data_IF_262883029841
#
_entry.id   IF_262883029841
#
_cell.length_a   1.000
_cell.length_b   1.000
_cell.length_c   1.000
_cell.angle_alpha   90.00
_cell.angle_beta   90.00
_cell.angle_gamma   90.00
#
_symmetry.space_group_name_H-M   'P 1'
#
loop_
_entity.id
_entity.type
_entity.pdbx_description
1 polymer ?
#
# COMPACT_ATOMS: atom_id res chain seq x y z
N UNK A 1 -22.96 -2.42 26.57
CA UNK A 1 -22.02 -3.50 26.95
C UNK A 1 -20.75 -3.44 26.11
N UNK A 2 -20.68 -3.58 24.93
CA UNK A 2 -19.47 -3.49 23.95
C UNK A 2 -19.10 -1.73 23.46
N UNK A 3 -20.05 -1.56 22.91
CA UNK A 3 -19.51 -0.01 22.85
C UNK A 3 -19.32 0.91 23.75
N UNK A 4 -19.86 0.77 24.93
CA UNK A 4 -19.09 1.42 25.93
C UNK A 4 -17.75 1.30 26.65
N UNK A 5 -17.59 -0.11 26.51
CA UNK A 5 -16.11 -0.68 26.82
C UNK A 5 -15.16 -0.54 25.92
N UNK A 6 -15.65 0.35 24.70
CA UNK A 6 -14.48 0.32 23.36
C UNK A 6 -14.46 1.93 23.34
N UNK A 7 -15.34 2.71 24.06
CA UNK A 7 -15.22 4.43 24.79
C UNK A 7 -14.67 4.76 25.96
N UNK A 8 -14.07 3.86 26.17
CA UNK A 8 -13.20 4.65 27.42
C UNK A 8 -11.76 3.49 27.87
N UNK A 9 -11.32 2.90 26.41
CA UNK A 9 -10.12 2.17 26.19
C UNK A 9 -8.78 3.32 26.10
N UNK A 10 -7.85 3.39 26.65
CA UNK A 10 -6.92 4.45 26.12
C UNK A 10 -6.02 4.04 25.39
N UNK A 11 -5.42 4.26 24.60
CA UNK A 11 -4.84 4.10 22.95
C UNK A 11 -3.70 3.02 24.05
N UNK A 12 -3.02 2.80 25.30
CA UNK A 12 -1.97 2.82 25.59
C UNK A 12 -2.18 1.16 26.33
N UNK A 13 -3.68 1.34 27.09
CA UNK A 13 -4.30 -0.46 27.31
C UNK A 13 -4.58 -0.77 25.78
N UNK A 14 -4.67 0.09 25.12
CA UNK A 14 -5.31 -1.37 23.58
C UNK A 14 -4.28 -1.41 22.73
N UNK A 15 -2.93 -1.04 23.15
CA UNK A 15 -1.19 -1.39 22.76
C UNK A 15 -0.95 -2.39 23.09
N UNK A 16 -1.29 -2.34 24.34
CA UNK A 16 -0.58 -3.35 25.31
C UNK A 16 -1.28 -5.12 25.88
N UNK A 17 -2.82 -4.92 25.26
CA UNK A 17 -3.86 -6.05 24.95
C UNK A 17 -3.22 -6.40 23.67
N UNK A 18 -3.06 -5.86 22.49
CA UNK A 18 -2.44 -6.15 21.17
C UNK A 18 -1.28 -7.13 21.24
N UNK A 19 -0.44 -5.97 22.35
CA UNK A 19 0.79 -6.57 22.31
C UNK A 19 0.94 -8.17 22.91
N UNK A 20 0.52 -8.13 24.02
CA UNK A 20 -0.17 -9.07 24.88
C UNK A 20 -0.87 -10.41 24.42
N UNK A 21 -2.28 -10.14 23.67
CA UNK A 21 -2.83 -11.29 23.02
C UNK A 21 -2.32 -12.09 21.59
N UNK A 22 -2.22 -10.82 20.72
CA UNK A 22 -1.19 -10.76 19.03
C UNK A 22 0.16 -11.24 19.03
N UNK A 23 0.72 -9.97 19.40
CA UNK A 23 2.52 -9.77 19.26
C UNK A 23 2.48 -8.16 19.86
N UNK A 24 4.05 -8.94 19.90
CA UNK A 24 4.82 -6.93 20.05
C UNK A 24 4.89 -5.92 18.86
N UNK A 25 4.69 -6.83 17.69
CA UNK A 25 5.00 -6.58 16.51
C UNK A 25 4.12 -5.48 16.12
N UNK A 26 3.33 -4.02 16.23
CA UNK A 26 2.44 -3.77 15.43
C UNK A 26 1.94 -3.76 14.05
N UNK A 27 2.98 -4.26 13.09
CA UNK A 27 2.68 -4.50 11.62
C UNK A 27 1.83 -5.82 11.78
N UNK A 28 2.19 -6.98 13.22
CA UNK A 28 0.90 -7.53 12.71
C UNK A 28 -0.30 -7.35 13.38
N UNK A 29 -0.71 -6.18 13.73
CA UNK A 29 -1.94 -5.66 14.50
C UNK A 29 -2.79 -5.63 13.29
N UNK A 30 -2.51 -5.03 11.95
CA UNK A 30 -2.72 -4.88 10.72
C UNK A 30 -3.20 -5.70 9.53
N UNK A 31 -4.08 -5.12 9.40
CA UNK A 31 -4.98 -6.11 7.93
C UNK A 31 -4.10 -5.91 6.81
N UNK A 32 -4.27 -6.47 5.81
CA UNK A 32 -3.36 -6.55 4.35
C UNK A 32 -4.41 -5.26 3.21
N UNK A 33 -3.64 -4.09 3.05
CA UNK A 33 -3.97 -3.35 2.34
C UNK A 33 -4.46 -1.89 3.03
N UNK A 34 -4.61 -2.03 4.49
CA UNK A 34 -4.72 -0.81 5.19
C UNK A 34 -3.30 0.25 5.15
N UNK A 35 -3.89 1.67 5.01
CA UNK A 35 -2.43 2.80 4.82
C UNK A 35 -2.43 3.26 6.62
N UNK A 36 -2.21 2.52 7.21
CA UNK A 36 -1.87 2.66 8.52
C UNK A 36 -0.44 2.86 9.02
N UNK A 37 0.09 3.99 9.03
CA UNK A 37 1.88 3.88 9.44
C UNK A 37 1.79 3.14 10.83
N UNK A 38 3.53 2.36 10.99
CA UNK A 38 3.97 1.71 11.62
C UNK A 38 3.92 2.71 13.37
N UNK A 39 3.72 3.70 13.34
CA UNK A 39 3.16 4.28 14.49
C UNK A 39 1.82 4.33 14.92
N UNK A 40 1.30 3.41 15.86
CA UNK A 40 0.23 3.20 16.47
C UNK A 40 -0.97 4.49 16.83
N UNK A 41 0.05 5.72 17.74
CA UNK A 41 -0.48 6.81 18.05
C UNK A 41 -1.01 7.44 16.68
N UNK A 42 -0.54 7.31 15.37
CA UNK A 42 -1.12 8.25 14.43
C UNK A 42 -2.11 7.33 13.63
N UNK A 43 -2.55 6.42 14.04
CA UNK A 43 -4.18 5.58 13.30
C UNK A 43 -5.20 6.65 13.96
N UNK A 44 -6.04 6.58 13.08
CA UNK A 44 -7.96 6.62 13.56
C UNK A 44 -8.01 6.67 14.95
N UNK A 45 -8.42 7.63 15.24
CA UNK A 45 -9.05 7.28 16.76
C UNK A 45 -10.62 6.48 16.69
N UNK A 46 -10.18 5.58 17.96
CA UNK A 46 -11.07 4.26 17.86
C UNK A 46 -10.56 2.57 17.03
N UNK A 47 -9.85 3.25 16.80
CA UNK A 47 -9.37 2.09 15.84
C UNK A 47 -8.71 1.47 16.33
N UNK A 48 -7.69 1.39 17.25
CA UNK A 48 -7.00 0.84 18.68
C UNK A 48 -7.74 0.35 18.90
N UNK A 49 -8.76 0.16 19.75
CA UNK A 49 -9.45 0.66 21.12
C UNK A 49 -10.59 -0.47 20.46
N UNK A 50 -10.40 -1.02 19.00
CA UNK A 50 -11.77 -2.00 18.34
C UNK A 50 -11.19 -3.27 18.04
N UNK A 51 -9.60 -2.71 17.67
CA UNK A 51 -8.74 -3.91 17.21
C UNK A 51 -8.31 -4.65 18.79
N UNK A 52 -8.30 -3.75 19.95
CA UNK A 52 -7.92 -4.76 21.09
C UNK A 52 -8.94 -5.57 21.55
N UNK A 53 -10.30 -4.68 21.27
CA UNK A 53 -11.67 -5.64 21.28
C UNK A 53 -11.80 -6.87 20.80
N UNK A 54 -11.80 -6.85 19.33
CA UNK A 54 -11.10 -7.80 18.51
C UNK A 54 -10.52 -8.93 18.70
N UNK A 55 -8.99 -8.24 19.19
CA UNK A 55 -8.18 -9.46 19.83
C UNK A 55 -8.65 -10.00 20.61
N UNK A 56 -9.04 -9.83 22.20
CA UNK A 56 -9.44 -10.58 23.24
C UNK A 56 -10.65 -11.25 23.09
N UNK A 57 -11.84 -11.06 21.68
CA UNK A 57 -12.79 -11.65 21.64
C UNK A 57 -12.70 -12.80 20.68
N UNK A 58 -11.19 -12.69 20.01
CA UNK A 58 -11.04 -14.01 19.11
C UNK A 58 -9.82 -14.66 19.89
N UNK A 59 -8.88 -14.31 20.85
CA UNK A 59 -8.25 -15.05 21.53
C UNK A 59 -6.56 -15.24 20.62
N UNK A 60 -5.12 -15.60 21.30
CA UNK A 60 -4.29 -15.05 20.99
C UNK A 60 -3.89 -16.01 18.91
N UNK A 61 -4.80 -17.12 18.85
CA UNK A 61 -4.46 -18.22 17.52
C UNK A 61 -5.63 -17.80 16.92
N UNK A 62 -5.94 -16.83 16.99
CA UNK A 62 -7.41 -16.80 15.84
C UNK A 62 -7.20 -15.55 15.21
N UNK A 63 -6.05 -14.90 15.79
CA UNK A 63 -5.67 -13.43 14.54
C UNK A 63 -6.25 -13.20 13.43
N UNK A 64 -5.48 -14.69 12.48
CA UNK A 64 -5.67 -14.18 10.85
C UNK A 64 -7.26 -14.25 10.81
N UNK A 65 -7.76 -15.42 11.59
CA UNK A 65 -9.27 -15.60 11.31
C UNK A 65 -10.09 -14.23 11.75
N UNK A 66 -9.71 -13.58 12.55
CA UNK A 66 -10.30 -12.22 12.69
C UNK A 66 -10.36 -11.56 12.10
N UNK A 67 -8.72 -11.26 11.60
CA UNK A 67 -8.91 -10.15 10.10
C UNK A 67 -9.64 -10.88 8.90
N UNK A 68 -9.76 -11.66 8.89
CA UNK A 68 -10.13 -12.09 7.42
C UNK A 68 -12.05 -11.99 7.66
N UNK A 69 -12.75 -11.65 8.75
CA UNK A 69 -13.80 -11.42 8.99
C UNK A 69 -13.73 -9.92 8.90
N UNK A 70 -13.13 -9.14 9.61
CA UNK A 70 -12.55 -7.44 8.81
C UNK A 70 -12.56 -7.67 7.96
N UNK A 71 -12.10 -8.39 7.37
CA UNK A 71 -11.87 -7.53 5.46
C UNK A 71 -12.90 -8.49 4.39
N UNK A 72 -13.95 -9.45 5.08
CA UNK A 72 -14.84 -9.90 4.88
C UNK A 72 -15.96 -8.40 5.13
N UNK A 73 -16.22 -7.93 6.07
CA UNK A 73 -17.08 -6.79 6.67
C UNK A 73 -17.07 -5.77 5.55
N UNK A 74 -15.48 -5.26 5.70
CA UNK A 74 -15.17 -4.06 4.54
C UNK A 74 -15.63 -3.97 3.36
N UNK A 75 -15.67 -5.30 2.47
CA UNK A 75 -15.48 -5.62 1.31
C UNK A 75 -14.46 -5.00 -0.26
N UNK A 76 -14.93 -3.84 -0.97
CA UNK A 76 -13.82 -3.21 -1.77
C UNK A 76 -13.49 -2.08 -1.25
N UNK A 77 -13.69 -1.56 0.05
CA UNK A 77 -13.19 -0.27 0.87
C UNK A 77 -11.87 -0.40 1.33
N UNK A 78 -10.12 0.72 0.88
CA UNK A 78 -9.61 0.40 0.77
C UNK A 78 -8.82 0.55 2.63
N UNK A 79 -9.66 0.75 3.15
CA UNK A 79 -9.28 0.69 4.79
C UNK A 79 -10.84 0.46 6.24
N UNK A 80 -10.74 -0.21 6.73
CA UNK A 80 -11.36 -0.70 7.52
C UNK A 80 -12.01 0.75 8.11
N UNK A 81 -13.24 0.93 8.82
CA UNK A 81 -13.71 1.69 9.98
C UNK A 81 -13.87 1.37 11.16
N UNK A 82 -13.93 2.04 12.31
CA UNK A 82 -13.65 1.35 13.94
C UNK A 82 -15.37 0.62 13.42
N UNK A 83 -16.43 0.75 13.34
CA UNK A 83 -17.70 -0.06 12.54
C UNK A 83 -17.42 -1.16 11.99
N UNK A 84 -16.72 -1.54 11.19
CA UNK A 84 -16.93 -2.83 10.74
C UNK A 84 -15.67 -3.29 11.52
N UNK A 85 -15.16 -2.98 12.58
CA UNK A 85 -14.35 -4.26 13.44
C UNK A 85 -14.98 -4.21 14.45
N UNK A 86 -15.83 -3.33 15.06
CA UNK A 86 -17.42 -3.54 15.98
C UNK A 86 -17.69 -4.74 15.15
N UNK A 87 -18.11 -4.84 13.80
CA UNK A 87 -19.64 -5.95 13.17
C UNK A 87 -18.61 -6.78 13.28
N UNK A 88 -17.38 -6.89 12.85
CA UNK A 88 -16.32 -8.20 12.80
C UNK A 88 -16.39 -9.21 14.34
N UNK A 89 -16.36 -8.10 15.17
CA UNK A 89 -15.83 -8.45 16.59
C UNK A 89 -17.27 -9.05 17.19
N UNK A 90 -18.66 -8.76 16.72
CA UNK A 90 -19.60 -9.27 16.94
C UNK A 90 -19.98 -10.57 16.38
N UNK A 91 -19.77 -10.27 15.27
CA UNK A 91 -19.67 -11.81 14.37
C UNK A 91 -18.61 -13.18 14.91
N UNK A 92 -17.56 -12.88 14.88
CA UNK A 92 -16.79 -13.87 16.16
C UNK A 92 -17.36 -14.52 17.00
N UNK A 93 -18.22 -13.56 18.23
CA UNK A 93 -19.26 -13.70 19.10
C UNK A 93 -19.87 -14.67 18.76
N UNK A 94 -20.97 -14.31 17.96
CA UNK A 94 -21.90 -15.24 17.54
C UNK A 94 -21.54 -16.19 17.05
N UNK A 95 -20.25 -16.76 16.14
CA UNK A 95 -19.87 -17.65 16.13
C UNK A 95 -19.37 -18.69 16.83
N UNK A 96 -18.45 -17.88 18.07
CA UNK A 96 -18.49 -19.10 19.03
C UNK A 96 -19.74 -19.38 19.99
N UNK A 97 -20.94 -18.68 20.14
CA UNK A 97 -21.98 -19.10 20.84
C UNK A 97 -22.33 -20.36 19.50
N UNK A 98 -22.23 -20.89 18.73
CA UNK A 98 -22.76 -21.54 17.75
C UNK A 98 -22.52 -23.23 18.48
N UNK A 99 -23.31 -23.91 18.74
CA UNK A 99 -23.03 -25.57 19.36
C UNK A 99 -22.71 -26.23 17.79
N UNK A 100 -21.77 -26.95 18.80
CA UNK A 100 -20.73 -28.20 17.40
C UNK A 100 -21.66 -28.57 17.16
N UNK A 101 -22.15 -28.77 15.83
CA UNK A 101 -22.05 -29.47 15.03
C UNK A 101 -21.61 -31.13 14.81
N UNK A 102 -22.48 -32.15 15.94
CA UNK A 102 -22.62 -33.65 16.02
C UNK A 102 -22.55 -34.30 14.68
N UNK A 103 -21.45 -34.67 13.67
CA UNK A 103 -22.62 -35.90 12.81
C UNK A 103 -23.07 -36.82 13.64
N UNK A 104 -24.24 -37.46 13.03
CA UNK A 104 -24.92 -38.70 13.10
C UNK A 104 -23.68 -40.05 12.73
N UNK A 105 -23.30 -40.85 13.43
CA UNK A 105 -23.14 -42.06 13.35
C UNK A 105 -24.25 -42.66 13.61
N UNK A 106 -24.40 -43.83 12.43
CA UNK A 106 -25.36 -44.28 11.46
C UNK A 106 -25.01 -45.43 12.19
N UNK A 107 -25.76 -46.43 13.11
CA UNK A 107 -26.23 -47.51 13.77
C UNK A 107 -26.49 -48.43 12.39
N UNK A 108 -26.54 -49.66 13.29
CA UNK A 108 -26.89 -50.87 12.53
C UNK A 108 -26.25 -51.80 12.13
N UNK A 109 -25.98 -53.20 12.28
CA UNK A 109 -27.06 -54.65 12.95
C UNK A 109 -25.99 -55.52 13.75
N UNK A 110 -26.62 -56.63 14.34
CA UNK A 110 -26.41 -57.58 14.96
C UNK A 110 -25.34 -59.07 14.77
N UNK A 111 -24.61 -59.89 14.93
CA UNK A 111 -24.86 -60.94 14.93
C UNK A 111 -23.67 -61.66 16.00
N UNK A 112 -24.40 -63.34 16.66
CA UNK A 112 -24.04 -63.35 18.06
C UNK A 112 -23.46 -64.35 17.39
N UNK A 113 -22.19 -64.89 18.46
CA UNK A 113 -21.77 -66.25 19.00
C UNK A 113 -20.75 -66.39 19.81
N UNK A 114 -21.27 -66.61 21.40
CA UNK A 114 -20.20 -67.00 22.32
C UNK A 114 -18.83 -67.52 22.43
N UNK A 115 -18.18 -66.68 22.80
CA UNK A 115 -16.93 -66.88 23.84
C UNK A 115 -16.41 -65.93 24.50
N UNK A 116 -16.30 -66.34 25.91
CA UNK A 116 -15.45 -65.07 26.93
C UNK A 116 -15.23 -63.70 26.49
N UNK A 117 -16.60 -62.85 26.71
CA UNK A 117 -16.31 -61.89 25.97
C UNK A 117 -15.58 -60.05 26.42
N UNK A 118 -14.89 -60.68 27.58
CA UNK A 118 -14.41 -58.99 28.12
C UNK A 118 -12.70 -59.25 27.35
N UNK A 119 -12.49 -60.39 27.36
CA UNK A 119 -11.15 -60.27 26.87
C UNK A 119 -10.46 -60.50 25.87
N UNK A 120 -11.23 -60.59 24.90
CA UNK A 120 -10.98 -60.56 23.40
C UNK A 120 -11.42 -58.96 22.89
N UNK A 121 -12.42 -58.57 23.50
CA UNK A 121 -12.81 -56.71 23.26
C UNK A 121 -12.09 -56.10 23.65
N UNK A 122 -11.10 -56.11 25.02
CA UNK A 122 -10.05 -55.53 25.63
C UNK A 122 -8.93 -55.65 24.82
N UNK A 123 -8.46 -56.97 24.17
CA UNK A 123 -7.39 -56.77 23.28
C UNK A 123 -7.39 -55.99 22.02
N UNK A 124 -9.06 -56.18 21.30
CA UNK A 124 -9.50 -55.61 19.96
C UNK A 124 -9.12 -54.10 20.07
N UNK A 125 -9.72 -52.92 21.50
CA UNK A 125 -9.94 -52.33 22.10
C UNK A 125 -8.37 -51.80 22.48
N UNK A 126 -7.28 -52.18 22.69
CA UNK A 126 -6.33 -52.18 22.69
C UNK A 126 -5.40 -52.05 21.28
N UNK A 127 -5.89 -52.91 20.32
CA UNK A 127 -5.19 -52.88 18.96
C UNK A 127 -5.52 -51.34 18.38
N UNK A 128 -6.85 -51.33 18.46
CA UNK A 128 -7.35 -50.10 17.99
C UNK A 128 -7.09 -48.87 18.45
N UNK A 129 -6.42 -48.99 19.83
CA UNK A 129 -6.21 -47.66 20.58
C UNK A 129 -5.27 -47.70 20.20
N UNK A 130 -3.88 -48.56 19.58
CA UNK A 130 -2.46 -48.33 19.07
C UNK A 130 -3.00 -47.48 17.66
N UNK A 131 -3.34 -48.42 16.57
CA UNK A 131 -3.52 -48.02 15.66
C UNK A 131 -4.02 -46.33 15.64
N UNK A 132 -4.80 -45.99 16.66
CA UNK A 132 -5.96 -44.70 16.31
C UNK A 132 -4.50 -43.76 17.49
N UNK A 133 -3.47 -43.75 17.97
CA UNK A 133 -2.59 -43.52 18.33
C UNK A 133 -1.01 -43.05 17.61
N UNK A 134 -0.98 -43.96 16.35
CA UNK A 134 -0.25 -44.47 15.11
C UNK A 134 -0.52 -42.92 14.56
N UNK A 135 -2.07 -43.23 13.81
CA UNK A 135 -2.95 -42.42 13.10
C UNK A 135 -2.70 -40.97 13.51
N UNK A 136 -3.45 -40.46 14.43
CA UNK A 136 -3.10 -39.28 15.20
C UNK A 136 -1.40 -38.62 15.39
N UNK A 137 -0.37 -39.39 15.56
CA UNK A 137 0.71 -39.12 15.10
C UNK A 137 1.26 -38.91 13.89
N UNK A 138 0.85 -39.27 12.77
CA UNK A 138 1.14 -38.95 11.25
C UNK A 138 0.43 -37.87 11.23
N UNK A 139 -1.00 -37.90 11.24
CA UNK A 139 -2.12 -36.78 11.01
C UNK A 139 -1.21 -35.55 11.66
N UNK A 140 -0.93 -35.27 12.73
CA UNK A 140 -0.11 -34.76 13.49
C UNK A 140 1.27 -34.13 12.79
N UNK A 141 2.39 -34.58 12.36
CA UNK A 141 3.11 -34.88 11.20
C UNK A 141 3.24 -34.40 10.01
N UNK A 142 2.37 -35.17 9.46
CA UNK A 142 1.55 -34.17 8.47
C UNK A 142 0.97 -32.63 8.29
N UNK A 143 0.13 -32.22 9.35
CA UNK A 143 -0.42 -31.07 9.69
C UNK A 143 0.34 -30.06 9.98
N UNK A 144 2.01 -30.23 10.38
CA UNK A 144 3.06 -29.39 10.81
C UNK A 144 3.88 -29.11 9.92
N UNK A 145 3.82 -30.64 9.03
CA UNK A 145 4.17 -30.38 7.57
C UNK A 145 4.09 -29.65 6.75
N UNK A 146 2.72 -29.57 6.68
CA UNK A 146 1.38 -28.47 5.67
C UNK A 146 1.89 -27.20 6.40
N UNK A 147 1.74 -26.93 7.67
CA UNK A 147 1.67 -25.26 8.38
C UNK A 147 3.22 -24.57 8.00
N UNK A 148 4.49 -25.83 7.91
CA UNK A 148 5.49 -24.80 7.35
C UNK A 148 5.90 -24.89 5.96
N UNK A 149 4.83 -25.43 5.26
CA UNK A 149 5.08 -25.10 3.85
C UNK A 149 3.75 -24.13 3.24
N UNK A 150 2.55 -23.31 4.56
CA UNK A 150 1.86 -22.65 4.44
C UNK A 150 2.97 -21.32 4.74
N UNK A 151 3.92 -21.23 5.85
CA UNK A 151 4.51 -20.07 6.12
C UNK A 151 5.45 -20.13 5.37
N UNK A 152 5.96 -20.62 4.45
CA UNK A 152 7.53 -20.70 3.19
C UNK A 152 6.25 -19.88 2.01
N UNK A 153 5.53 -20.60 1.53
CA UNK A 153 4.57 -19.59 1.06
C UNK A 153 4.16 -18.27 1.35
N UNK A 154 3.33 -17.94 2.69
CA UNK A 154 3.07 -16.57 2.93
C UNK A 154 4.36 -15.83 2.69
N UNK A 155 5.39 -16.44 3.15
CA UNK A 155 6.85 -15.44 3.53
C UNK A 155 6.91 -15.00 1.88
N UNK A 156 6.54 -16.28 1.11
CA UNK A 156 7.02 -15.76 -0.96
C UNK A 156 6.03 -14.71 -1.13
N UNK A 157 4.98 -14.56 -0.75
CA UNK A 157 4.08 -13.82 -0.79
C UNK A 157 4.28 -12.34 -0.23
N UNK A 158 4.80 -12.10 0.87
CA UNK A 158 4.90 -11.00 1.43
C UNK A 158 6.39 -10.23 0.74
N UNK A 159 7.33 -11.20 0.36
CA UNK A 159 8.32 -10.62 -0.46
C UNK A 159 7.87 -10.11 -1.56
N UNK A 160 7.14 -10.59 -2.99
CA UNK A 160 6.55 -10.32 -3.67
C UNK A 160 5.87 -8.60 -3.33
N UNK A 161 5.30 -8.79 -2.85
CA UNK A 161 4.26 -7.56 -2.44
C UNK A 161 4.84 -6.93 -1.91
N UNK A 162 6.04 -6.47 -1.23
CA UNK A 162 6.91 -5.45 -0.91
C UNK A 162 7.40 -5.18 -1.91
N UNK A 163 8.18 -6.04 -3.39
CA UNK A 163 8.79 -6.33 -4.33
C UNK A 163 8.07 -5.01 -5.15
N UNK A 164 6.22 -5.63 -5.27
CA UNK A 164 5.65 -4.75 -5.93
C UNK A 164 5.02 -2.70 -5.53
N UNK A 165 5.09 -3.48 -4.00
CA UNK A 165 4.68 -1.96 -3.59
C UNK A 165 6.01 -1.07 -4.21
N UNK A 166 7.04 -1.63 -4.15
CA UNK A 166 8.19 -0.36 -4.25
C UNK A 166 7.78 -0.05 -5.84
N UNK A 167 7.69 -1.32 -7.43
CA UNK A 167 7.36 -1.25 -8.20
C UNK A 167 6.37 0.23 -8.47
N UNK A 168 5.38 -0.03 -7.80
CA UNK A 168 4.32 0.96 -7.94
C UNK A 168 4.70 2.46 -7.63
N UNK A 169 5.48 2.32 -6.55
CA UNK A 169 6.13 3.56 -6.05
C UNK A 169 6.92 4.10 -7.33
N UNK A 170 7.96 3.53 -7.28
CA UNK A 170 8.95 3.98 -8.81
C UNK A 170 7.82 4.48 -9.82
N UNK A 171 6.97 3.97 -10.14
CA UNK A 171 5.91 4.06 -11.75
C UNK A 171 5.77 5.35 -11.07
N UNK A 172 4.76 5.62 -9.69
CA UNK A 172 4.75 6.99 -9.92
C UNK A 172 5.29 7.78 -9.43
N UNK A 173 6.76 7.66 -9.07
CA UNK A 173 8.04 8.74 -9.68
C UNK A 173 7.89 9.13 -10.55
N UNK A 174 8.00 8.03 -11.67
CA UNK A 174 8.56 8.32 -13.15
C UNK A 174 7.07 9.03 -13.89
N UNK A 175 5.96 9.14 -13.13
CA UNK A 175 4.95 9.64 -13.59
C UNK A 175 5.57 11.55 -13.59
N UNK A 176 5.27 11.62 -12.15
CA UNK A 176 5.85 12.78 -11.81
C UNK A 176 6.55 13.42 -12.50
N UNK A 177 8.08 12.56 -12.65
CA UNK A 177 8.94 13.33 -13.64
C UNK A 177 9.09 13.67 -14.75
N UNK A 178 8.27 12.80 -15.57
CA UNK A 178 7.59 12.98 -16.89
C UNK A 178 6.77 14.02 -16.97
N UNK A 179 5.81 14.12 -15.88
CA UNK A 179 5.17 15.47 -16.12
C UNK A 179 5.94 16.98 -15.98
N UNK A 180 6.67 16.79 -14.97
CA UNK A 180 7.77 17.68 -14.40
C UNK A 180 8.39 18.07 -16.02
N UNK A 181 8.75 17.40 -16.42
CA UNK A 181 10.03 17.41 -17.60
C UNK A 181 9.10 18.01 -18.62
N UNK A 182 7.57 17.47 -18.93
CA UNK A 182 6.57 18.74 -20.03
C UNK A 182 6.50 19.73 -19.82
N UNK A 183 6.38 19.99 -18.47
CA UNK A 183 6.23 21.31 -18.11
C UNK A 183 7.29 22.31 -17.91
N UNK A 184 8.43 21.96 -17.86
CA UNK A 184 9.89 22.40 -17.89
C UNK A 184 10.49 22.30 -19.61
N UNK A 185 9.45 21.40 -20.78
CA UNK A 185 9.52 21.47 -21.86
C UNK A 185 8.91 23.01 -22.63
N UNK A 186 7.53 22.65 -22.19
CA UNK A 186 6.78 23.77 -22.71
C UNK A 186 7.20 25.37 -22.31
N UNK A 187 7.61 25.51 -21.18
CA UNK A 187 8.17 26.76 -20.88
C UNK A 187 9.74 27.52 -21.44
N UNK A 188 10.52 25.83 -21.58
CA UNK A 188 11.76 26.75 -22.78
C UNK A 188 11.19 26.98 -24.21
N UNK A 189 10.14 25.88 -24.54
CA UNK A 189 9.97 26.49 -25.87
C UNK A 189 9.40 27.90 -25.85
N UNK A 190 8.68 28.18 -24.96
CA UNK A 190 7.74 29.32 -25.28
C UNK A 190 9.32 30.86 -24.88
N UNK A 191 9.90 30.58 -23.72
CA UNK A 191 10.78 31.48 -23.57
C UNK A 191 11.86 31.19 -24.94
N UNK A 192 11.76 30.49 -25.76
CA UNK A 192 13.17 30.39 -27.18
C UNK A 192 11.97 31.48 -28.33
N UNK A 193 10.79 30.67 -28.16
CA UNK A 193 10.24 31.54 -28.76
C UNK A 193 10.15 33.24 -28.76
N UNK A 194 9.50 33.63 -27.94
CA UNK A 194 9.85 35.30 -27.07
C UNK A 194 11.38 35.87 -27.72
N UNK A 195 12.48 34.66 -27.03
CA UNK A 195 13.61 35.63 -27.26
C UNK A 195 13.97 34.95 -29.09
N UNK A 196 13.39 34.35 -29.83
CA UNK A 196 13.64 34.60 -31.04
C UNK A 196 13.02 36.07 -32.03
N UNK A 197 11.93 36.29 -31.28
CA UNK A 197 10.95 37.25 -31.59
C UNK A 197 12.23 38.58 -30.86
N UNK A 198 12.08 38.70 -29.93
CA UNK A 198 13.18 40.03 -29.35
C UNK A 198 14.50 39.77 -30.52
N UNK A 199 15.18 39.16 -30.78
CA UNK A 199 16.39 38.99 -31.74
C UNK A 199 16.06 39.07 -33.32
N UNK A 200 14.79 38.94 -33.61
CA UNK A 200 14.52 39.69 -35.32
C UNK A 200 14.10 41.52 -34.57
N UNK A 201 13.35 41.31 -33.61
CA UNK A 201 13.42 42.94 -33.35
C UNK A 201 14.35 43.76 -33.23
N UNK A 202 15.39 43.56 -32.59
CA UNK A 202 16.82 43.67 -32.60
C UNK A 202 17.50 43.59 -34.00
N UNK A 203 17.56 42.95 -34.84
CA UNK A 203 18.20 42.88 -35.74
C UNK A 203 17.21 43.76 -36.85
N UNK A 204 15.93 44.15 -36.57
CA UNK A 204 15.43 44.64 -37.71
C UNK A 204 15.76 46.59 -37.33
N UNK A 205 15.68 47.04 -36.00
CA UNK A 205 16.51 47.91 -35.67
C UNK A 205 18.00 48.18 -35.97
N UNK A 206 18.86 47.41 -36.03
CA UNK A 206 20.23 47.21 -36.26
C UNK A 206 20.15 47.78 -37.72
N UNK A 207 19.44 46.74 -38.76
CA UNK A 207 19.22 47.16 -40.00
C UNK A 207 19.01 49.05 -40.57
N UNK A 208 17.84 49.16 -39.80
CA UNK A 208 17.43 50.42 -39.75
C UNK A 208 18.48 51.45 -39.45
N UNK A 209 19.37 51.23 -38.02
CA UNK A 209 20.57 52.24 -37.46
C UNK A 209 21.46 51.71 -38.72
N UNK A 210 21.82 51.05 -39.52
CA UNK A 210 23.02 51.04 -40.58
C UNK A 210 22.42 51.60 -41.58
N UNK A 211 21.22 52.02 -42.07
CA UNK A 211 20.64 52.43 -43.20
C UNK A 211 20.78 53.76 -43.10
N UNK A 212 20.69 54.47 -41.97
CA UNK A 212 20.57 55.59 -41.61
C UNK A 212 22.05 55.97 -41.33
N UNK A 213 22.87 55.45 -41.08
CA UNK A 213 24.22 55.42 -41.06
C UNK A 213 25.12 55.77 -42.75
N UNK A 214 24.57 54.79 -42.78
CA UNK A 214 25.00 54.86 -44.49
C UNK A 214 24.29 55.93 -45.45
N UNK A 215 23.13 56.42 -45.06
CA UNK A 215 22.47 57.75 -45.68
C UNK A 215 23.48 58.79 -45.02
N UNK A 216 23.87 59.06 -43.82
CA UNK A 216 24.88 60.19 -43.28
C UNK A 216 25.97 60.04 -43.94
N UNK A 217 26.14 59.03 -44.46
CA UNK A 217 28.16 59.24 -44.68
C UNK A 217 28.12 59.44 -46.23
N UNK A 218 27.13 59.26 -46.71
CA UNK A 218 26.84 59.17 -48.38
C UNK A 218 26.97 60.52 -47.93
N UNK A 219 25.91 61.35 -47.23
CA UNK A 219 26.12 62.93 -47.22
C UNK A 219 27.16 63.80 -47.15
N UNK A 220 27.42 63.03 -46.05
CA UNK A 220 28.90 64.05 -45.32
C UNK A 220 29.93 63.81 -46.93
N UNK A 221 29.80 62.95 -47.49
CA UNK A 221 30.74 62.98 -48.45
C UNK A 221 30.28 63.62 -49.90
N UNK A 222 28.76 63.80 -49.87
CA UNK A 222 28.71 65.06 -51.06
C UNK A 222 28.83 66.10 -50.18
N UNK A 223 28.61 66.85 -49.06
CA UNK A 223 29.32 67.83 -48.32
C UNK A 223 30.68 68.38 -48.36
N UNK A 224 31.24 67.21 -48.01
CA UNK A 224 33.08 67.52 -48.45
C UNK A 224 33.39 67.43 -49.92
N UNK A 225 32.78 67.22 -51.00
CA UNK A 225 32.75 67.27 -52.10
C UNK A 225 32.52 68.62 -52.73
N UNK A 226 31.20 69.36 -52.20
CA UNK A 226 30.94 70.61 -52.34
C UNK A 226 31.61 71.49 -51.95
N UNK A 227 32.25 71.43 -50.43
CA UNK A 227 33.30 72.34 -50.02
C UNK A 227 34.85 72.41 -51.07
N UNK A 228 35.10 71.04 -51.13
CA UNK A 228 36.29 71.37 -52.17
C UNK A 228 36.34 72.14 -53.00
N UNK A 229 35.02 72.12 -54.00
CA UNK A 229 34.71 72.43 -54.97
C UNK A 229 34.74 73.88 -55.07
N UNK A 230 34.01 74.53 -53.63
CA UNK A 230 34.07 75.98 -53.55
C UNK A 230 35.47 76.53 -52.94
N UNK A 231 36.28 75.39 -52.01
CA UNK A 231 37.74 76.31 -51.83
C UNK A 231 38.50 75.83 -53.16
N UNK A 232 37.72 75.71 -53.89
CA UNK A 232 38.69 75.67 -55.28
C UNK A 232 38.32 76.45 -56.06
N UNK A 233 37.35 76.88 -56.35
CA UNK A 233 36.55 78.30 -56.82
C UNK A 233 37.23 79.60 -56.34
N UNK A 234 37.11 79.58 -55.17
CA UNK A 234 37.17 80.69 -54.43
C UNK A 234 38.91 81.03 -53.85
N UNK A 235 39.89 80.18 -54.54
CA UNK A 235 40.93 80.44 -54.24
C UNK A 235 41.42 80.93 -55.74
N UNK A 236 41.18 81.28 -56.78
CA UNK A 236 41.02 82.46 -57.97
C UNK A 236 40.67 83.56 -58.07
N UNK A 237 40.51 84.09 -57.01
CA UNK A 237 39.91 85.66 -56.94
C UNK A 237 40.87 86.37 -55.96
#
# INVERSE_FOLDING_TARGET
>A
MAIETMRQMTTEQAIAILSSVWSPNVRMWKYKGCQFGDDPHLWPPGILSALAALAQTAGPNYRVRAMQIVAAVMGRTVTASTEHIIKATELLRAEKLRPPQVQPVRGSAMVNHSQSPADQKEKEVADLREEVKMVKKVAQEKLMEKQKQLDATEMKWFDMDATLSIVATDRDMFKMYWEVAEIYKKRLEKENIELKQALQEKNAHITEVAHERDRAIGRVGELERELMGIRKTGGDA
#
